data_IF_433270141172
#
_entry.id   IF_433270141172
#
_cell.length_a   1.000
_cell.length_b   1.000
_cell.length_c   1.000
_cell.angle_alpha   90.00
_cell.angle_beta   90.00
_cell.angle_gamma   90.00
#
_symmetry.space_group_name_H-M   'P 1'
#
loop_
_entity.id
_entity.type
_entity.pdbx_description
1 polymer ?
#
# COMPACT_ATOMS: atom_id res chain seq x y z
N UNK A 1 31.94 14.98 -23.63
CA UNK A 1 32.07 15.52 -22.16
C UNK A 1 31.32 16.80 -21.76
N UNK A 2 30.37 15.89 -21.15
CA UNK A 2 29.08 17.03 -20.90
C UNK A 2 29.81 17.68 -19.24
N UNK A 3 29.68 19.18 -19.60
CA UNK A 3 30.62 20.00 -18.05
C UNK A 3 30.00 19.20 -17.02
N UNK A 4 30.39 19.23 -16.44
CA UNK A 4 29.90 18.63 -14.94
C UNK A 4 29.83 19.70 -14.15
N UNK A 5 29.78 20.31 -14.29
CA UNK A 5 29.60 22.41 -14.07
C UNK A 5 28.22 23.06 -14.56
N UNK A 6 26.85 23.19 -14.51
CA UNK A 6 25.75 23.89 -14.72
C UNK A 6 25.83 25.32 -13.68
N UNK A 7 25.33 25.98 -14.43
CA UNK A 7 25.44 27.59 -13.27
C UNK A 7 24.11 27.78 -12.99
N UNK A 8 22.61 26.93 -13.29
CA UNK A 8 21.69 26.35 -12.85
C UNK A 8 22.11 25.07 -11.68
N UNK A 9 22.71 24.34 -11.57
CA UNK A 9 23.17 23.66 -10.21
C UNK A 9 23.84 24.35 -9.30
N UNK A 10 24.51 25.78 -9.51
CA UNK A 10 24.98 26.19 -8.04
C UNK A 10 24.39 26.25 -7.34
N UNK A 11 22.81 26.77 -7.04
CA UNK A 11 22.10 26.18 -6.14
C UNK A 11 21.10 25.46 -5.84
N UNK A 12 21.90 24.40 -5.04
CA UNK A 12 20.65 23.25 -5.09
C UNK A 12 18.84 23.50 -4.74
N UNK A 13 18.71 22.16 -5.60
CA UNK A 13 16.99 22.21 -5.59
C UNK A 13 16.89 22.50 -4.32
N UNK A 14 15.88 22.42 -3.58
CA UNK A 14 15.49 22.52 -2.44
C UNK A 14 14.68 21.25 -2.07
N UNK A 15 15.40 19.47 -1.85
CA UNK A 15 14.67 19.01 -1.59
C UNK A 15 13.81 18.61 -0.52
N UNK A 16 12.62 18.94 -1.03
CA UNK A 16 11.17 18.70 0.43
C UNK A 16 11.36 17.23 1.18
N UNK A 17 11.90 17.47 2.20
CA UNK A 17 12.37 16.27 2.95
C UNK A 17 10.67 15.60 3.38
N UNK A 18 9.70 14.64 2.54
CA UNK A 18 8.95 14.04 3.27
C UNK A 18 8.96 13.98 4.54
N UNK A 19 8.16 14.71 5.54
CA UNK A 19 7.54 14.53 6.61
C UNK A 19 7.29 13.16 7.18
N UNK A 20 8.07 12.38 8.20
CA UNK A 20 7.76 10.97 8.31
C UNK A 20 6.16 11.13 8.92
N UNK A 21 5.24 9.88 8.72
CA UNK A 21 4.20 10.26 9.63
C UNK A 21 4.53 9.97 11.58
N UNK A 22 3.32 10.68 12.09
CA UNK A 22 3.69 10.35 13.65
C UNK A 22 3.57 8.87 13.95
N UNK A 23 4.55 8.67 14.68
CA UNK A 23 4.78 7.32 15.15
C UNK A 23 3.25 6.79 15.73
N UNK A 24 2.52 5.82 15.32
CA UNK A 24 0.97 4.72 16.02
C UNK A 24 1.53 4.88 17.55
N UNK A 25 0.41 5.18 17.68
CA UNK A 25 0.38 4.87 19.40
C UNK A 25 -1.31 4.41 19.22
N UNK A 26 -0.65 3.10 19.98
CA UNK A 26 -1.85 2.21 20.46
C UNK A 26 -2.68 2.56 21.31
N UNK A 27 -3.86 2.27 21.30
CA UNK A 27 -5.47 2.68 21.98
C UNK A 27 -5.59 1.97 23.66
N UNK A 28 -4.56 1.38 23.29
CA UNK A 28 -4.76 1.23 25.54
C UNK A 28 -3.19 1.74 25.89
N UNK A 29 -3.76 2.04 27.28
CA UNK A 29 -2.39 2.58 27.87
C UNK A 29 -1.54 1.73 28.43
N UNK A 30 -0.43 1.70 27.92
CA UNK A 30 0.47 0.87 28.63
C UNK A 30 0.99 0.99 30.18
N UNK A 31 0.51 1.87 30.67
CA UNK A 31 0.69 1.92 32.39
C UNK A 31 -0.39 0.79 33.33
N UNK A 32 -1.33 0.75 32.45
CA UNK A 32 -2.64 -0.27 33.03
C UNK A 32 -2.16 -1.96 33.17
N UNK A 33 -2.43 -2.15 34.10
CA UNK A 33 -2.07 -3.51 34.27
C UNK A 33 -2.88 -4.87 32.73
N UNK A 34 -2.60 -5.74 32.70
CA UNK A 34 -3.01 -6.30 31.82
C UNK A 34 -3.96 -7.45 31.89
N UNK A 35 -5.40 -7.20 31.33
CA UNK A 35 -6.96 -7.48 31.74
C UNK A 35 -6.21 -9.31 31.29
N UNK A 36 -6.87 -9.72 32.00
CA UNK A 36 -6.92 -11.64 31.81
C UNK A 36 -5.83 -12.15 31.62
N UNK A 37 -4.62 -11.67 32.10
CA UNK A 37 -3.43 -12.63 31.86
C UNK A 37 -3.35 -13.77 32.68
N UNK A 38 -3.08 -14.74 32.33
CA UNK A 38 -3.10 -16.43 33.22
C UNK A 38 -1.29 -16.60 33.43
N UNK A 39 -0.36 -15.62 33.11
CA UNK A 39 0.92 -15.56 33.67
C UNK A 39 0.71 -14.63 35.18
N UNK A 40 1.40 -15.32 36.05
CA UNK A 40 1.46 -15.06 37.44
C UNK A 40 3.35 -14.71 37.50
N UNK A 41 3.79 -13.97 36.89
CA UNK A 41 4.83 -13.73 37.23
C UNK A 41 5.53 -12.91 38.18
N UNK A 42 5.15 -12.48 39.14
CA UNK A 42 5.31 -12.00 40.24
C UNK A 42 4.74 -12.94 41.78
N UNK A 43 5.71 -13.73 42.26
CA UNK A 43 5.21 -14.66 43.29
C UNK A 43 4.64 -14.28 44.84
N UNK A 44 3.06 -13.70 44.36
CA UNK A 44 1.82 -13.10 45.21
C UNK A 44 0.83 -13.87 44.95
N UNK A 45 0.11 -14.77 45.89
CA UNK A 45 -1.19 -15.39 45.55
C UNK A 45 -2.18 -15.03 44.86
N UNK A 46 -2.05 -13.70 44.60
CA UNK A 46 -2.97 -13.01 43.79
C UNK A 46 -2.89 -12.67 42.82
N UNK A 47 -3.04 -13.35 41.37
CA UNK A 47 -3.17 -13.20 40.18
C UNK A 47 -3.29 -11.68 39.59
N UNK A 48 -2.58 -10.43 39.21
CA UNK A 48 -3.21 -9.38 38.97
C UNK A 48 -2.90 -9.62 37.72
N UNK A 49 -4.17 -9.80 36.71
CA UNK A 49 -5.23 -10.16 36.32
C UNK A 49 -6.73 -9.94 35.76
N UNK A 50 -7.15 -9.72 37.17
CA UNK A 50 -8.18 -9.04 37.21
C UNK A 50 -8.62 -7.40 37.31
N UNK A 51 -8.54 -7.07 35.95
CA UNK A 51 -9.09 -5.47 36.14
C UNK A 51 -10.66 -6.26 35.26
N UNK A 52 -11.31 -6.90 36.26
CA UNK A 52 -12.80 -7.29 35.78
C UNK A 52 -13.42 -6.37 36.00
N UNK A 53 -13.21 -4.90 35.22
CA UNK A 53 -14.37 -3.83 35.24
C UNK A 53 -14.08 -2.65 35.96
N UNK A 54 -12.07 -2.40 36.30
CA UNK A 54 -12.34 -0.94 36.62
C UNK A 54 -10.67 -1.42 36.16
N UNK A 55 -10.00 -0.73 35.01
CA UNK A 55 -9.07 0.16 34.99
C UNK A 55 -8.11 0.45 36.31
N UNK A 56 -7.06 0.00 36.65
CA UNK A 56 -6.15 0.25 37.76
C UNK A 56 -4.68 0.41 37.24
N UNK A 57 -4.01 1.18 38.03
CA UNK A 57 -2.52 1.42 37.92
C UNK A 57 -1.96 0.59 38.78
N UNK A 58 -0.83 -0.49 38.56
CA UNK A 58 -0.43 -1.23 39.17
C UNK A 58 0.36 -0.47 40.64
N UNK A 59 0.22 0.10 41.70
CA UNK A 59 0.76 0.49 42.92
C UNK A 59 2.26 -0.37 42.76
N UNK A 60 3.57 0.59 42.42
CA UNK A 60 4.61 -0.16 43.19
C UNK A 60 4.69 -1.02 44.42
N UNK A 61 5.10 -1.99 44.17
CA UNK A 61 5.46 -3.06 45.66
C UNK A 61 6.01 -2.20 46.36
N UNK A 62 5.66 -1.43 47.73
CA UNK A 62 6.58 -0.52 48.88
C UNK A 62 7.34 -2.26 48.99
N UNK A 63 7.26 -3.40 49.05
CA UNK A 63 7.98 -4.70 49.19
C UNK A 63 8.75 -4.72 48.40
N UNK A 64 9.37 -4.12 47.59
CA UNK A 64 10.74 -4.00 46.65
C UNK A 64 11.83 -3.69 48.07
N UNK A 65 11.42 -3.03 48.97
CA UNK A 65 12.35 -3.17 50.35
C UNK A 65 12.26 -4.13 51.08
N UNK A 66 13.26 -5.27 50.72
CA UNK A 66 14.09 -6.18 51.31
C UNK A 66 13.19 -7.15 52.36
N UNK A 67 13.71 -8.53 52.34
CA UNK A 67 13.46 -9.45 53.12
C UNK A 67 14.33 -9.48 54.25
N UNK A 68 14.16 -7.87 54.64
CA UNK A 68 15.08 -7.61 55.74
C UNK A 68 14.47 -6.78 57.10
N UNK A 69 15.57 -6.22 57.87
CA UNK A 69 14.87 -5.56 59.58
C UNK A 69 14.64 -4.42 58.73
N UNK A 70 13.13 -4.63 59.20
CA UNK A 70 12.39 -3.18 59.32
C UNK A 70 13.19 -2.23 59.94
N UNK A 71 13.46 -0.93 59.48
CA UNK A 71 13.98 0.19 59.70
C UNK A 71 13.16 0.56 61.03
N UNK A 72 11.89 0.74 61.41
CA UNK A 72 11.18 1.32 62.40
C UNK A 72 11.20 0.57 63.18
N UNK A 73 11.50 1.24 64.62
CA UNK A 73 11.47 0.31 65.56
C UNK A 73 10.11 -0.11 66.05
N UNK A 74 9.91 -1.39 66.25
CA UNK A 74 7.87 -2.00 66.99
C UNK A 74 7.74 -0.56 67.66
N UNK A 75 6.83 -0.37 67.72
CA UNK A 75 5.90 0.03 69.04
C UNK A 75 5.47 -0.43 70.30
N UNK A 76 5.96 -1.04 71.34
CA UNK A 76 5.79 -1.04 72.31
C UNK A 76 4.02 -1.18 73.24
N UNK A 77 3.49 -0.44 72.52
CA UNK A 77 1.44 -0.32 72.63
C UNK A 77 1.32 -0.82 71.24
N UNK A 78 1.66 -1.41 70.54
CA UNK A 78 1.02 -1.93 69.79
C UNK A 78 1.48 -3.14 69.33
N UNK A 79 0.86 -4.30 70.49
CA UNK A 79 1.16 -5.50 70.23
C UNK A 79 0.19 -6.36 69.95
N UNK A 80 -0.02 -7.28 69.53
CA UNK A 80 -1.42 -8.47 69.28
C UNK A 80 -1.86 -8.68 70.00
N UNK A 81 -3.60 -8.74 70.15
CA UNK A 81 -4.54 -9.14 71.38
C UNK A 81 -4.85 -10.19 70.59
N UNK A 82 -5.20 -11.18 72.06
CA UNK A 82 -5.90 -12.44 71.46
C UNK A 82 -6.59 -12.45 70.73
N UNK A 83 -7.02 -13.22 69.76
CA UNK A 83 -8.00 -12.74 68.78
C UNK A 83 -8.40 -12.15 67.97
N UNK A 84 -7.34 -11.36 67.02
CA UNK A 84 -7.33 -9.45 66.70
C UNK A 84 -7.19 -10.01 65.33
N UNK A 85 -6.44 -11.41 64.98
CA UNK A 85 -6.33 -11.80 63.71
C UNK A 85 -6.89 -12.99 63.33
N UNK A 86 -8.03 -13.58 64.53
CA UNK A 86 -9.13 -14.85 64.51
C UNK A 86 -10.77 -13.94 63.52
N UNK A 87 -10.37 -13.77 62.08
CA UNK A 87 -11.67 -13.29 61.66
C UNK A 87 -12.52 -14.59 61.47
N UNK A 88 -12.83 -15.54 62.20
CA UNK A 88 -13.37 -16.54 61.70
C UNK A 88 -14.50 -16.48 62.85
N UNK A 89 -15.00 -15.69 63.50
CA UNK A 89 -16.57 -15.71 64.21
C UNK A 89 -17.04 -14.90 62.86
N UNK A 90 -18.35 -15.53 62.09
CA UNK A 90 -18.91 -15.39 61.15
C UNK A 90 -20.12 -14.62 61.84
N UNK A 91 -20.44 -13.29 61.56
CA UNK A 91 -21.51 -12.38 62.07
C UNK A 91 -22.95 -13.70 62.19
N UNK A 92 -23.32 -13.63 63.31
CA UNK A 92 -24.91 -14.65 62.93
C UNK A 92 -25.77 -14.41 61.90
N UNK A 93 -25.78 -13.04 62.29
CA UNK A 93 -26.60 -11.70 61.27
C UNK A 93 -25.80 -11.30 59.99
N UNK A 94 -25.04 -11.64 59.05
CA UNK A 94 -24.70 -11.90 58.70
C UNK A 94 -24.29 -13.29 58.05
N UNK A 95 -25.04 -14.14 57.63
CA UNK A 95 -24.91 -15.46 56.85
C UNK A 95 -24.71 -14.96 55.70
N UNK A 96 -24.04 -15.35 55.12
CA UNK A 96 -23.60 -15.14 53.49
C UNK A 96 -24.12 -15.82 52.14
N UNK A 97 -24.90 -14.69 52.32
CA UNK A 97 -26.19 -14.62 51.02
C UNK A 97 -25.95 -15.03 49.83
N UNK A 98 -25.96 -16.64 49.22
CA UNK A 98 -26.05 -17.07 48.17
C UNK A 98 -25.89 -15.90 46.96
N UNK A 99 -24.84 -15.80 46.41
CA UNK A 99 -24.63 -14.92 45.10
C UNK A 99 -26.04 -14.98 44.33
N UNK A 100 -26.96 -13.98 43.82
CA UNK A 100 -27.76 -13.81 42.87
C UNK A 100 -27.74 -13.04 41.82
N UNK A 101 -27.57 -13.57 40.63
CA UNK A 101 -27.24 -12.91 39.23
C UNK A 101 -28.95 -11.85 39.00
N UNK A 102 -28.69 -10.41 38.76
CA UNK A 102 -29.20 -9.63 38.55
C UNK A 102 -30.48 -10.10 37.27
N UNK A 103 -31.27 -9.63 37.63
CA UNK A 103 -32.52 -10.00 35.80
C UNK A 103 -33.63 -10.60 36.64
N UNK A 104 -34.45 -10.38 35.24
CA UNK A 104 -35.55 -11.24 35.41
C UNK A 104 -35.47 -12.97 35.49
N UNK A 105 -35.93 -13.84 36.55
CA UNK A 105 -35.64 -15.08 36.43
C UNK A 105 -36.74 -15.81 35.30
N UNK A 106 -36.63 -16.80 34.84
CA UNK A 106 -37.46 -17.49 34.43
C UNK A 106 -38.54 -17.96 34.79
N UNK A 107 -39.78 -18.16 34.31
CA UNK A 107 -41.18 -18.23 35.43
C UNK A 107 -40.90 -19.89 36.04
N UNK A 108 -41.20 -20.38 37.39
CA UNK A 108 -40.92 -21.32 37.84
C UNK A 108 -41.84 -22.39 36.97
N UNK A 109 -40.90 -23.31 37.23
CA UNK A 109 -41.78 -24.92 37.07
C UNK A 109 -42.67 -24.97 37.23
N UNK A 110 -44.20 -25.59 36.44
CA UNK A 110 -45.29 -25.50 36.80
C UNK A 110 -45.24 -26.83 37.28
N UNK A 111 -45.84 -26.98 39.35
CA UNK A 111 -45.77 -27.73 40.13
C UNK A 111 -46.80 -28.84 39.53
N UNK A 112 -46.56 -30.09 39.98
CA UNK A 112 -47.33 -31.58 39.44
C UNK A 112 -48.68 -30.95 40.26
N UNK A 113 -48.91 -30.30 41.30
CA UNK A 113 -50.57 -30.10 41.73
C UNK A 113 -50.88 -29.21 41.16
N UNK A 114 -50.61 -27.79 40.42
CA UNK A 114 -50.62 -26.64 39.47
C UNK A 114 -51.94 -27.74 37.89
N UNK A 115 -52.75 -27.44 38.22
CA UNK A 115 -53.49 -27.58 37.00
C UNK A 115 -54.14 -26.60 36.15
N UNK A 116 -53.39 -27.02 34.76
CA UNK A 116 -53.73 -26.06 33.97
C UNK A 116 -55.55 -25.38 33.56
N UNK A 117 -55.59 -24.28 33.33
CA UNK A 117 -56.51 -24.11 33.37
C UNK A 117 -57.33 -24.95 32.36
N UNK A 118 -58.07 -25.71 33.00
CA UNK A 118 -58.89 -26.59 32.08
C UNK A 118 -60.81 -25.60 31.70
N UNK A 119 -61.05 -26.29 30.27
CA UNK A 119 -62.42 -25.71 30.01
C UNK A 119 -62.60 -24.68 28.91
N UNK A 120 -61.25 -24.45 28.57
CA UNK A 120 -61.10 -23.64 27.74
C UNK A 120 -61.40 -23.98 26.29
N UNK A 121 -63.19 -23.72 25.87
CA UNK A 121 -63.49 -24.21 24.81
C UNK A 121 -63.56 -22.88 23.53
N UNK A 122 -62.84 -22.82 22.61
CA UNK A 122 -62.98 -21.96 21.89
C UNK A 122 -64.62 -22.14 20.79
N UNK A 123 -65.36 -21.33 21.19
CA UNK A 123 -66.63 -20.73 20.04
C UNK A 123 -66.42 -21.47 19.11
N UNK A 124 -65.46 -20.97 18.30
CA UNK A 124 -65.30 -21.42 16.87
C UNK A 124 -65.36 -22.87 16.15
N UNK A 125 -66.54 -23.04 15.21
CA UNK A 125 -67.13 -23.91 14.04
C UNK A 125 -65.67 -23.85 13.42
N UNK A 126 -65.59 -25.09 13.52
CA UNK A 126 -64.31 -25.30 12.45
C UNK A 126 -64.65 -26.21 11.27
N UNK A 127 -65.82 -26.27 11.07
CA UNK A 127 -66.90 -27.05 10.01
C UNK A 127 -66.67 -25.96 8.73
N UNK A 128 -67.46 -24.84 9.70
CA UNK A 128 -67.31 -23.30 8.88
C UNK A 128 -66.25 -22.93 8.30
N UNK A 129 -65.23 -22.98 9.47
CA UNK A 129 -64.01 -22.07 9.53
C UNK A 129 -62.99 -22.78 8.22
N UNK A 130 -63.12 -24.38 8.52
CA UNK A 130 -62.35 -25.10 7.41
C UNK A 130 -62.67 -24.64 5.89
N UNK A 131 -64.19 -24.37 5.83
CA UNK A 131 -64.84 -24.37 4.67
C UNK A 131 -64.55 -22.99 3.45
N UNK A 132 -64.66 -22.08 4.75
CA UNK A 132 -64.47 -20.44 4.18
C UNK A 132 -62.74 -20.36 4.14
N UNK A 133 -61.73 -21.49 4.91
CA UNK A 133 -59.97 -21.15 4.70
C UNK A 133 -59.97 -21.49 3.24
N UNK A 134 -60.63 -22.92 2.65
CA UNK A 134 -60.35 -23.54 1.36
C UNK A 134 -60.95 -22.88 0.27
N UNK A 135 -61.87 -22.36 0.21
CA UNK A 135 -62.92 -21.74 -0.59
C UNK A 135 -61.92 -20.46 -0.74
N UNK A 136 -61.42 -19.66 0.12
CA UNK A 136 -60.93 -18.36 0.03
C UNK A 136 -59.19 -18.70 -0.29
N UNK A 137 -58.85 -20.14 -0.14
CA UNK A 137 -57.48 -20.45 -0.68
C UNK A 137 -57.49 -20.21 -2.05
N UNK A 138 -56.15 -19.03 -1.93
CA UNK A 138 -55.61 -19.01 -3.45
C UNK A 138 -54.69 -20.00 -3.96
N UNK A 139 -55.05 -20.68 -5.03
CA UNK A 139 -54.46 -21.78 -5.16
C UNK A 139 -52.89 -21.64 -5.15
N UNK A 140 -51.98 -21.99 -4.62
CA UNK A 140 -50.48 -22.12 -4.78
C UNK A 140 -49.99 -21.72 -5.74
N UNK A 141 -48.48 -21.28 -5.72
CA UNK A 141 -47.32 -20.84 -7.26
C UNK A 141 -47.59 -22.09 -7.93
N UNK A 142 -47.41 -23.25 -7.20
CA UNK A 142 -47.25 -24.41 -8.06
C UNK A 142 -48.80 -24.53 -8.98
N UNK A 143 -49.79 -24.72 -8.46
CA UNK A 143 -51.20 -24.43 -9.24
C UNK A 143 -51.39 -23.46 -10.42
N UNK A 144 -50.50 -22.68 -10.18
CA UNK A 144 -50.45 -21.50 -11.00
C UNK A 144 -49.99 -20.92 -12.17
N UNK A 145 -48.62 -21.73 -12.13
CA UNK A 145 -47.81 -21.22 -13.33
C UNK A 145 -47.63 -22.95 -14.11
N UNK A 146 -48.36 -22.71 -15.05
CA UNK A 146 -47.72 -23.11 -16.13
C UNK A 146 -46.58 -22.84 -16.98
N UNK A 147 -45.46 -23.64 -16.81
CA UNK A 147 -44.33 -23.83 -17.06
C UNK A 147 -43.65 -23.58 -18.64
N UNK A 148 -44.30 -22.65 -18.90
CA UNK A 148 -44.54 -21.99 -20.20
C UNK A 148 -42.99 -21.34 -20.42
N UNK A 149 -41.95 -22.00 -21.39
CA UNK A 149 -40.94 -21.67 -21.92
C UNK A 149 -40.85 -19.70 -21.62
N UNK A 150 -39.75 -19.44 -21.21
CA UNK A 150 -39.67 -17.63 -21.00
C UNK A 150 -39.90 -17.21 -22.61
N UNK A 151 -40.42 -16.20 -23.10
CA UNK A 151 -40.66 -15.66 -24.34
C UNK A 151 -39.44 -14.18 -24.35
N UNK A 152 -38.26 -14.67 -24.86
CA UNK A 152 -37.68 -13.60 -24.90
C UNK A 152 -37.73 -12.52 -26.12
N UNK A 153 -38.79 -13.02 -26.63
CA UNK A 153 -39.30 -11.85 -27.95
C UNK A 153 -40.00 -10.48 -27.23
N UNK A 154 -40.30 -10.97 -26.32
CA UNK A 154 -41.43 -9.45 -25.11
C UNK A 154 -40.62 -9.26 -24.11
N UNK A 155 -39.44 -9.37 -24.01
CA UNK A 155 -38.28 -8.78 -22.81
C UNK A 155 -38.76 -7.33 -23.19
N UNK A 156 -38.88 -6.48 -22.26
CA UNK A 156 -39.05 -4.94 -22.12
C UNK A 156 -38.16 -4.54 -22.97
N UNK A 157 -36.63 -4.59 -22.90
CA UNK A 157 -35.38 -4.31 -23.55
C UNK A 157 -34.76 -4.62 -24.14
N UNK A 158 -35.64 -5.65 -25.28
CA UNK A 158 -35.67 -6.36 -26.54
C UNK A 158 -35.42 -4.72 -27.33
N UNK A 159 -33.85 -5.16 -27.98
CA UNK A 159 -33.47 -3.81 -29.49
C UNK A 159 -33.10 -2.92 -28.19
N UNK A 160 -33.30 -2.65 -27.05
CA UNK A 160 -33.01 -1.65 -26.33
C UNK A 160 -30.87 -1.78 -25.61
N UNK A 161 -30.29 -0.69 -26.02
CA UNK A 161 -28.79 -0.36 -25.46
C UNK A 161 -28.75 -0.77 -24.19
N UNK A 162 -28.37 -1.77 -22.95
CA UNK A 162 -28.26 -1.38 -21.78
C UNK A 162 -27.63 -0.62 -21.31
N UNK A 163 -28.21 0.12 -20.19
CA UNK A 163 -27.57 1.49 -19.66
C UNK A 163 -26.38 1.30 -19.15
N UNK A 164 -25.54 -0.10 -18.73
CA UNK A 164 -24.13 0.12 -18.22
C UNK A 164 -23.41 0.32 -19.46
N UNK A 165 -23.40 0.45 -21.01
CA UNK A 165 -22.75 0.20 -21.96
C UNK A 165 -22.45 1.75 -22.04
N UNK A 166 -23.68 2.49 -21.63
CA UNK A 166 -22.99 4.07 -21.83
C UNK A 166 -22.10 4.45 -20.89
N UNK A 167 -22.23 4.02 -19.33
CA UNK A 167 -21.69 4.28 -18.34
C UNK A 167 -19.86 3.68 -18.67
N UNK A 168 -19.84 2.44 -19.45
CA UNK A 168 -18.11 1.86 -19.94
C UNK A 168 -17.73 3.02 -21.13
N UNK A 169 -18.61 3.35 -22.13
CA UNK A 169 -18.27 4.28 -23.09
C UNK A 169 -17.61 6.36 -22.33
N UNK A 170 -18.52 6.06 -21.41
CA UNK A 170 -17.49 7.81 -20.78
C UNK A 170 -17.10 7.09 -20.27
N UNK A 171 -16.57 6.34 -19.53
CA UNK A 171 -15.29 5.98 -18.47
C UNK A 171 -13.89 5.59 -19.37
N UNK A 172 -14.13 5.25 -20.70
CA UNK A 172 -13.50 5.07 -21.64
C UNK A 172 -13.18 6.26 -22.46
N UNK A 173 -14.00 6.98 -22.72
CA UNK A 173 -13.56 8.18 -22.99
C UNK A 173 -13.15 9.11 -22.45
N UNK A 174 -13.07 9.14 -21.08
CA UNK A 174 -12.58 10.00 -19.94
C UNK A 174 -10.95 9.72 -19.45
N UNK A 175 -10.77 8.53 -19.90
CA UNK A 175 -9.70 7.41 -19.66
C UNK A 175 -9.04 8.13 -21.13
N UNK A 176 -9.35 8.05 -22.17
CA UNK A 176 -8.78 8.49 -23.26
C UNK A 176 -8.09 10.04 -23.11
N UNK A 177 -8.76 10.72 -22.56
CA UNK A 177 -8.88 12.61 -22.32
C UNK A 177 -7.61 12.47 -21.37
N UNK A 178 -7.53 11.79 -20.57
CA UNK A 178 -6.45 11.82 -19.20
C UNK A 178 -5.33 11.54 -19.85
N UNK A 179 -4.89 9.75 -21.06
CA UNK A 179 -3.84 9.74 -21.52
C UNK A 179 -3.27 10.93 -22.78
N UNK A 180 -4.41 11.74 -23.50
CA UNK A 180 -4.08 12.88 -24.23
C UNK A 180 -3.49 13.72 -23.40
N UNK A 181 -3.95 14.27 -22.62
CA UNK A 181 -3.33 15.10 -21.35
C UNK A 181 -2.00 14.88 -21.07
N UNK A 182 -1.90 13.80 -20.79
CA UNK A 182 -0.57 13.08 -20.10
C UNK A 182 0.59 13.26 -21.53
N UNK A 183 -0.01 12.51 -22.29
CA UNK A 183 0.93 12.49 -23.64
C UNK A 183 1.63 13.95 -23.95
N UNK A 184 0.43 14.51 -24.03
CA UNK A 184 0.68 16.25 -24.62
C UNK A 184 1.40 16.84 -23.59
N UNK A 185 1.11 16.56 -22.42
CA UNK A 185 2.15 17.32 -20.82
C UNK A 185 3.84 16.69 -21.37
N UNK A 186 3.67 15.45 -21.52
CA UNK A 186 5.16 14.83 -21.86
C UNK A 186 5.87 15.43 -22.80
N UNK A 187 5.13 15.27 -23.68
CA UNK A 187 5.57 15.80 -25.39
C UNK A 187 6.13 17.68 -25.18
N UNK A 188 5.58 18.39 -24.28
CA UNK A 188 5.71 19.77 -24.08
C UNK A 188 7.37 19.72 -23.38
N UNK A 189 7.12 18.65 -22.58
CA UNK A 189 8.50 18.32 -21.63
C UNK A 189 9.60 18.32 -22.44
N UNK A 190 9.58 17.27 -23.18
CA UNK A 190 10.61 17.03 -24.07
C UNK A 190 10.94 17.42 -25.27
N UNK A 191 9.41 18.28 -25.42
CA UNK A 191 10.36 19.94 -27.13
C UNK A 191 11.30 20.98 -25.81
N UNK A 192 10.65 21.17 -24.89
CA UNK A 192 11.25 22.21 -24.20
C UNK A 192 12.63 21.72 -22.98
N UNK A 193 12.77 20.11 -22.95
CA UNK A 193 14.49 19.86 -22.66
C UNK A 193 15.35 19.58 -23.99
N UNK A 194 14.52 19.29 -24.65
CA UNK A 194 15.08 19.32 -26.56
C UNK A 194 15.28 20.50 -26.97
N UNK A 195 15.50 21.38 -26.33
CA UNK A 195 15.73 22.44 -26.97
C UNK A 195 17.58 22.88 -27.31
N UNK A 196 18.14 22.11 -27.43
CA UNK A 196 18.94 21.60 -27.81
C UNK A 196 19.00 21.53 -29.56
N UNK A 197 18.57 22.49 -30.60
CA UNK A 197 18.54 22.45 -32.08
C UNK A 197 19.11 20.54 -32.28
N UNK A 198 18.36 20.11 -32.29
CA UNK A 198 18.56 18.55 -33.47
C UNK A 198 18.26 18.61 -34.83
N UNK A 199 18.48 19.21 -35.83
CA UNK A 199 17.90 19.44 -36.85
C UNK A 199 18.94 17.98 -38.24
N UNK A 200 17.66 16.98 -38.73
CA UNK A 200 18.50 16.66 -39.70
C UNK A 200 19.35 17.57 -40.59
N UNK A 201 20.81 16.74 -41.06
CA UNK A 201 21.36 17.37 -41.94
C UNK A 201 21.32 17.40 -43.27
N UNK A 202 21.29 18.50 -44.05
CA UNK A 202 20.69 18.38 -45.78
C UNK A 202 21.65 17.72 -46.13
N UNK A 203 21.11 16.72 -47.57
CA UNK A 203 21.41 15.72 -48.18
C UNK A 203 22.41 16.13 -48.73
N UNK A 204 22.55 17.32 -49.38
CA UNK A 204 23.30 17.94 -50.28
C UNK A 204 24.94 18.07 -49.70
N UNK A 205 24.73 18.69 -48.44
CA UNK A 205 25.77 19.42 -47.39
C UNK A 205 26.51 18.25 -46.96
N UNK A 206 25.86 16.94 -46.57
CA UNK A 206 26.53 15.75 -45.99
C UNK A 206 27.18 15.05 -47.31
N UNK A 207 26.90 15.00 -48.37
CA UNK A 207 27.51 14.70 -49.56
C UNK A 207 29.06 15.50 -49.83
N UNK A 208 28.59 17.00 -49.77
CA UNK A 208 30.09 17.79 -49.72
C UNK A 208 30.68 17.27 -48.38
N UNK A 209 30.56 17.14 -47.57
CA UNK A 209 31.31 17.12 -46.74
C UNK A 209 32.14 15.74 -46.62
N UNK A 210 31.36 14.54 -47.23
CA UNK A 210 32.08 13.21 -47.90
C UNK A 210 33.02 13.46 -48.76
N UNK A 211 32.80 13.97 -49.69
CA UNK A 211 33.70 14.49 -50.77
C UNK A 211 34.99 15.68 -50.45
N UNK A 212 34.87 16.33 -49.32
CA UNK A 212 36.12 17.24 -48.74
C UNK A 212 36.68 15.92 -47.40
N UNK A 213 36.14 14.99 -47.21
CA UNK A 213 36.68 14.14 -46.08
C UNK A 213 37.69 13.21 -47.22
N UNK A 214 37.28 12.94 -48.62
CA UNK A 214 37.59 11.77 -49.38
C UNK A 214 38.78 12.44 -50.04
N UNK A 215 38.74 13.86 -50.32
CA UNK A 215 39.52 14.38 -50.66
C UNK A 215 41.12 14.89 -49.80
N UNK A 216 40.65 14.83 -48.59
CA UNK A 216 41.67 14.77 -46.74
C UNK A 216 42.46 13.52 -47.13
N UNK A 217 41.48 12.35 -47.17
CA UNK A 217 41.93 11.14 -47.17
C UNK A 217 43.66 10.82 -48.40
N UNK A 218 42.95 11.39 -49.41
CA UNK A 218 43.90 10.84 -50.50
C UNK A 218 44.82 11.77 -50.26
N UNK A 219 44.58 12.89 -49.91
CA UNK A 219 45.99 14.26 -49.68
C UNK A 219 46.82 13.49 -48.28
N UNK A 220 46.27 12.98 -47.44
CA UNK A 220 47.28 12.01 -46.26
C UNK A 220 48.08 10.44 -47.05
N UNK A 221 46.94 9.82 -47.76
CA UNK A 221 47.32 8.72 -48.16
C UNK A 221 48.56 8.53 -49.29
N UNK A 222 48.23 9.83 -50.39
CA UNK A 222 49.46 10.25 -50.73
C UNK A 222 50.80 10.69 -50.09
N UNK A 223 51.06 11.13 -49.07
CA UNK A 223 52.02 11.55 -48.21
C UNK A 223 52.30 9.80 -47.26
N UNK A 224 51.29 8.77 -47.28
CA UNK A 224 51.68 8.14 -46.31
C UNK A 224 52.46 7.10 -47.41
N UNK A 225 51.81 7.30 -48.60
CA UNK A 225 52.85 5.86 -49.79
C UNK A 225 53.85 6.74 -50.04
N UNK A 226 54.41 7.74 -50.10
CA UNK A 226 55.59 8.29 -50.25
C UNK A 226 56.27 8.01 -49.23
N UNK A 227 55.68 6.94 -47.95
CA UNK A 227 57.22 6.57 -46.58
C UNK A 227 56.89 5.17 -46.89
N UNK A 228 56.18 4.80 -47.22
CA UNK A 228 55.88 3.33 -47.82
C UNK A 228 56.70 2.72 -48.07
N UNK A 229 57.71 2.91 -49.43
CA UNK A 229 58.98 2.57 -49.75
C UNK A 229 60.03 2.29 -48.95
N UNK A 230 60.29 2.90 -47.47
CA UNK A 230 60.64 2.65 -46.55
C UNK A 230 60.77 1.56 -45.88
N UNK A 231 61.31 0.17 -46.26
CA UNK A 231 61.56 -1.11 -45.80
C UNK A 231 62.04 -1.22 -44.13
N UNK A 232 62.83 0.06 -44.08
CA UNK A 232 63.79 0.25 -42.38
C UNK A 232 62.85 1.52 -41.72
N UNK A 233 62.63 1.38 -40.78
CA UNK A 233 62.14 2.77 -40.09
C UNK A 233 63.72 3.40 -39.20
N UNK A 234 64.92 3.33 -39.48
CA UNK A 234 66.05 3.57 -38.07
C UNK A 234 66.04 4.82 -37.52
N UNK A 235 65.00 5.83 -37.96
CA UNK A 235 65.06 6.96 -36.60
C UNK A 235 63.64 7.20 -36.60
N UNK A 236 63.41 7.11 -34.92
CA UNK A 236 62.06 7.62 -33.98
C UNK A 236 61.03 8.18 -34.72
N UNK A 237 61.51 9.30 -35.32
CA UNK A 237 61.10 10.84 -36.03
C UNK A 237 60.33 9.76 -37.40
N UNK A 238 61.11 9.17 -37.86
CA UNK A 238 60.03 8.33 -39.26
C UNK A 238 59.21 7.56 -38.75
N UNK A 239 59.17 6.50 -37.48
CA UNK A 239 57.93 5.90 -37.28
C UNK A 239 56.56 6.99 -36.15
N UNK A 240 57.16 7.87 -36.03
CA UNK A 240 56.47 8.70 -35.45
C UNK A 240 55.40 9.19 -36.13
N UNK A 241 56.01 9.47 -37.69
CA UNK A 241 55.36 10.02 -38.75
C UNK A 241 54.13 9.17 -39.36
N UNK A 242 54.60 7.62 -39.45
CA UNK A 242 54.44 7.06 -40.02
C UNK A 242 52.63 6.90 -39.04
N UNK A 243 53.08 6.50 -37.93
CA UNK A 243 52.07 6.74 -36.92
C UNK A 243 50.87 7.55 -36.81
N UNK A 244 51.59 8.76 -37.09
CA UNK A 244 50.60 9.71 -37.45
C UNK A 244 49.78 9.98 -38.25
N UNK A 245 50.11 9.31 -39.24
CA UNK A 245 49.28 9.26 -40.77
C UNK A 245 48.54 8.05 -40.69
N UNK A 246 48.87 7.25 -40.45
CA UNK A 246 48.18 5.74 -39.95
C UNK A 246 46.68 6.17 -38.71
N UNK A 247 46.90 6.89 -37.81
CA UNK A 247 46.42 7.60 -36.83
C UNK A 247 45.34 8.58 -37.41
N UNK A 248 45.32 9.01 -38.47
CA UNK A 248 44.59 10.22 -39.15
C UNK A 248 43.80 9.25 -40.01
N UNK A 249 44.56 8.50 -40.73
CA UNK A 249 44.13 7.87 -42.18
C UNK A 249 42.49 6.52 -41.41
N UNK A 250 43.27 6.33 -40.15
CA UNK A 250 41.82 5.52 -39.76
C UNK A 250 40.83 6.44 -39.03
N UNK A 251 41.46 7.58 -38.83
CA UNK A 251 40.01 8.24 -37.91
C UNK A 251 39.27 8.89 -39.24
N UNK A 252 39.60 9.11 -40.03
CA UNK A 252 39.19 9.41 -41.95
C UNK A 252 38.24 8.64 -41.88
N UNK A 253 38.48 7.34 -41.88
CA UNK A 253 37.65 5.98 -42.64
C UNK A 253 36.47 5.72 -41.73
N UNK A 254 36.49 6.28 -40.32
CA UNK A 254 35.32 5.84 -39.22
C UNK A 254 34.62 7.11 -39.91
N UNK A 255 34.94 8.20 -40.06
CA UNK A 255 34.32 9.74 -40.14
C UNK A 255 33.66 9.67 -41.43
N UNK A 256 33.79 8.72 -42.79
CA UNK A 256 33.38 8.51 -44.02
C UNK A 256 32.45 7.43 -43.65
N UNK A 257 32.80 6.55 -42.91
CA UNK A 257 31.81 5.58 -42.83
C UNK A 257 30.51 5.65 -41.89
N UNK A 258 30.71 6.68 -40.66
CA UNK A 258 29.82 7.43 -39.73
C UNK A 258 28.50 8.13 -41.07
N UNK A 259 28.74 9.02 -42.06
CA UNK A 259 27.85 9.81 -42.70
C UNK A 259 27.80 9.34 -44.20
N UNK A 260 28.10 8.06 -43.81
CA UNK A 260 27.79 6.96 -45.61
C UNK A 260 26.44 6.39 -45.23
N UNK A 261 26.71 5.91 -43.97
CA UNK A 261 25.65 5.19 -43.17
C UNK A 261 24.39 5.29 -43.37
N UNK A 262 24.07 6.42 -43.31
CA UNK A 262 22.78 6.93 -43.32
C UNK A 262 22.28 8.93 -42.66
N UNK A 263 20.99 8.63 -42.35
CA UNK A 263 20.42 9.95 -42.05
C UNK A 263 21.52 10.34 -40.65
N UNK A 264 22.18 11.38 -40.85
CA UNK A 264 23.04 11.88 -39.94
C UNK A 264 22.28 13.46 -38.90
N UNK A 265 21.87 13.73 -37.81
CA UNK A 265 22.09 14.73 -37.31
C UNK A 265 22.35 15.54 -36.17
N UNK A 266 22.78 16.59 -36.45
CA UNK A 266 23.74 17.66 -36.30
C UNK A 266 22.97 18.70 -34.82
N UNK A 267 23.98 17.81 -33.64
CA UNK A 267 23.76 18.68 -32.29
C UNK A 267 24.22 19.85 -32.43
N UNK A 268 23.98 21.03 -32.46
CA UNK A 268 24.60 22.25 -32.31
C UNK A 268 24.81 22.37 -31.22
N UNK A 269 25.97 21.95 -30.42
CA UNK A 269 26.59 22.31 -29.90
C UNK A 269 27.25 23.94 -29.24
N UNK A 270 26.36 24.92 -29.37
CA UNK A 270 26.33 26.66 -28.75
C UNK A 270 27.24 26.53 -27.59
N UNK A 271 28.42 25.89 -27.11
CA UNK A 271 29.14 25.69 -26.88
C UNK A 271 30.91 26.76 -27.63
N UNK A 272 30.39 28.05 -27.67
CA UNK A 272 31.79 28.94 -28.10
C UNK A 272 31.51 30.04 -26.59
N UNK A 273 32.84 29.74 -26.11
CA UNK A 273 33.83 30.42 -25.15
C UNK A 273 33.41 29.85 -23.28
#
# INVERSE_FOLDING_TARGET
>A
MQRDECIYNLIPRVVIQPQKPERYRSKHDPEVAPTGSTFGVQGKTRLPGSNLGVITKPDKPASARGFGKVSVKPDPKQFMKKGERCTSAVDSNNKPTKFTYAGQKKPSVITREEKPIMGLKSAKNYVTANAVEAILAVPGNRARVNHEDPQYLQKEDYGQVPKYLNQVKEEINRENAMIEEFVRQNKNLLEEDESGKIEPMDEQERQELVQALKAKWDHVNAKYQKLCHNVVFDTLGKVRRKETFEKELAQLEKDIELLQKGSVVVAHNSDRY
#
